data_IF_461670719383
#
_entry.id   IF_461670719383
#
_cell.length_a   1.000
_cell.length_b   1.000
_cell.length_c   1.000
_cell.angle_alpha   90.00
_cell.angle_beta   90.00
_cell.angle_gamma   90.00
#
_symmetry.space_group_name_H-M   'P 1'
#
loop_
_entity.id
_entity.type
_entity.pdbx_description
1 polymer ?
#
# COMPACT_ATOMS: atom_id res chain seq x y z
N UNK A 1 0.63 -10.68 25.82
CA UNK A 1 1.47 -11.72 25.15
C UNK A 1 2.97 -11.08 25.36
N UNK A 2 3.61 -11.98 25.56
CA UNK A 2 5.53 -12.45 25.43
C UNK A 2 5.45 -11.04 24.31
N UNK A 3 6.20 -10.21 24.35
CA UNK A 3 6.73 -9.25 23.00
C UNK A 3 7.77 -9.59 22.37
N UNK A 4 8.09 -10.85 22.65
CA UNK A 4 8.82 -11.78 21.51
C UNK A 4 8.05 -12.02 20.29
N UNK A 5 7.09 -12.47 20.86
CA UNK A 5 6.09 -13.42 20.30
C UNK A 5 4.56 -12.31 19.14
N UNK A 6 5.03 -10.78 19.43
CA UNK A 6 4.03 -9.62 18.77
C UNK A 6 4.90 -9.56 17.26
N UNK A 7 4.29 -9.79 16.34
CA UNK A 7 4.63 -9.17 15.16
C UNK A 7 5.05 -7.80 14.64
N UNK A 8 5.64 -7.81 13.53
CA UNK A 8 5.44 -6.15 13.30
C UNK A 8 4.03 -6.09 12.99
N UNK A 9 3.44 -6.14 11.91
CA UNK A 9 2.03 -5.31 11.80
C UNK A 9 1.19 -5.04 13.19
N UNK A 10 1.23 -6.44 13.85
CA UNK A 10 0.53 -6.17 15.34
C UNK A 10 0.72 -5.01 16.26
N UNK A 11 2.29 -4.92 16.01
CA UNK A 11 3.30 -3.96 17.06
C UNK A 11 2.46 -2.67 16.38
N UNK A 12 3.07 -2.38 15.78
CA UNK A 12 2.54 -1.40 14.82
C UNK A 12 0.88 -0.94 15.30
N UNK A 13 0.29 -1.69 14.75
CA UNK A 13 -1.23 -1.42 15.11
C UNK A 13 -1.27 -0.97 16.44
N UNK A 14 -1.14 -1.80 17.19
CA UNK A 14 -1.22 -1.15 18.77
C UNK A 14 -0.78 0.42 18.94
N UNK A 15 0.33 0.64 19.15
CA UNK A 15 1.16 1.66 18.90
C UNK A 15 0.31 2.88 18.02
N UNK A 16 0.41 2.23 17.23
CA UNK A 16 -0.95 3.72 16.45
C UNK A 16 -2.06 3.81 17.44
N UNK A 17 -2.98 2.59 17.61
CA UNK A 17 -4.11 3.13 18.74
C UNK A 17 -3.68 3.34 19.95
N UNK A 18 -2.54 3.12 20.74
CA UNK A 18 -1.43 4.04 21.41
C UNK A 18 -1.94 5.80 21.17
N UNK A 19 -1.00 6.59 19.89
CA UNK A 19 -1.02 7.28 19.20
C UNK A 19 -2.27 7.67 19.68
N UNK A 20 -3.37 7.78 18.59
CA UNK A 20 -4.52 7.92 18.57
C UNK A 20 -5.31 8.03 19.76
N UNK A 21 -4.79 7.64 20.63
CA UNK A 21 -5.07 7.67 22.14
C UNK A 21 -6.53 6.53 22.64
N UNK A 22 -6.59 5.63 21.69
CA UNK A 22 -7.79 4.17 22.15
C UNK A 22 -7.03 3.52 22.72
N UNK A 23 -5.70 3.21 22.86
CA UNK A 23 -5.13 2.06 23.91
C UNK A 23 -4.07 2.85 24.97
N UNK A 24 -4.35 2.14 25.77
CA UNK A 24 -3.08 2.41 26.59
C UNK A 24 -2.22 1.27 26.66
N UNK A 25 -1.14 1.64 26.74
CA UNK A 25 -0.10 0.10 26.19
C UNK A 25 1.11 0.10 27.21
N UNK A 26 1.49 -0.97 27.87
CA UNK A 26 2.73 -0.92 28.60
C UNK A 26 3.07 -2.56 28.37
N UNK A 27 4.85 -2.34 28.20
CA UNK A 27 5.40 -3.37 28.52
C UNK A 27 5.52 -3.46 30.14
N UNK A 28 5.25 -5.17 30.62
CA UNK A 28 5.59 -5.66 31.99
C UNK A 28 6.19 -6.42 32.03
N UNK A 29 7.36 -6.27 33.24
CA UNK A 29 8.01 -7.33 33.48
C UNK A 29 7.80 -8.19 34.95
N UNK A 30 7.99 -9.35 35.34
CA UNK A 30 7.93 -9.93 36.61
C UNK A 30 8.56 -8.69 37.65
N UNK A 31 7.85 -8.01 38.23
CA UNK A 31 8.79 -7.53 39.40
C UNK A 31 9.16 -8.00 40.62
N UNK A 32 8.55 -8.88 40.84
CA UNK A 32 9.48 -10.01 42.58
C UNK A 32 10.36 -10.71 42.11
N UNK A 33 10.98 -11.09 40.65
CA UNK A 33 11.50 -11.61 40.40
C UNK A 33 12.51 -10.98 40.10
N UNK A 34 12.66 -9.33 38.90
CA UNK A 34 13.57 -8.36 39.17
C UNK A 34 14.12 -7.99 40.35
N UNK A 35 13.41 -7.70 41.34
CA UNK A 35 13.53 -7.12 42.83
C UNK A 35 14.30 -7.98 43.20
N UNK A 36 14.52 -9.27 43.17
CA UNK A 36 15.19 -10.42 43.56
C UNK A 36 16.27 -10.82 43.51
N UNK A 37 16.42 -10.36 41.40
CA UNK A 37 17.73 -10.68 41.31
C UNK A 37 18.57 -9.34 41.37
N UNK A 38 18.16 -8.57 41.54
CA UNK A 38 18.72 -7.25 42.13
C UNK A 38 18.99 -6.81 43.37
N UNK A 39 18.75 -7.70 44.58
CA UNK A 39 18.94 -7.19 45.76
C UNK A 39 19.98 -8.75 46.13
N UNK A 40 19.70 -9.72 45.27
CA UNK A 40 21.01 -10.76 45.33
C UNK A 40 22.56 -10.25 44.93
N UNK A 41 22.33 -8.86 44.02
CA UNK A 41 23.63 -8.28 43.42
C UNK A 41 23.73 -7.61 44.49
N UNK A 42 23.37 -6.36 45.10
CA UNK A 42 23.98 -5.15 45.81
C UNK A 42 23.50 -5.75 47.02
N UNK A 43 22.60 -6.37 47.86
CA UNK A 43 22.46 -6.73 49.07
C UNK A 43 23.98 -7.20 49.51
N UNK A 44 24.19 -7.42 50.99
CA UNK A 44 25.24 -7.98 51.16
C UNK A 44 25.23 -8.15 52.87
N UNK A 45 25.37 -8.88 53.02
CA UNK A 45 25.32 -9.71 54.81
C UNK A 45 23.91 -9.81 55.75
N UNK A 46 24.06 -9.73 56.51
CA UNK A 46 22.59 -8.89 57.62
C UNK A 46 22.69 -8.03 58.50
N UNK A 47 21.63 -8.04 58.92
CA UNK A 47 21.38 -6.89 60.26
C UNK A 47 20.25 -5.40 59.05
N UNK A 48 20.72 -4.13 60.35
CA UNK A 48 19.68 -2.84 59.63
C UNK A 48 20.12 -2.36 58.76
N UNK A 49 21.69 -2.67 58.45
CA UNK A 49 22.38 -1.61 56.71
C UNK A 49 21.71 -2.99 55.49
N UNK A 50 21.59 -3.56 55.42
CA UNK A 50 21.04 -5.31 55.03
C UNK A 50 19.47 -4.47 54.17
N UNK A 51 18.64 -4.67 55.44
CA UNK A 51 17.54 -4.17 55.10
C UNK A 51 17.37 -2.54 54.44
N UNK A 52 18.54 -1.69 54.92
CA UNK A 52 17.94 -0.08 54.04
C UNK A 52 18.50 -0.23 52.58
N UNK A 53 19.54 -1.25 52.42
CA UNK A 53 19.79 -1.63 51.02
C UNK A 53 19.00 -1.75 50.20
N UNK A 54 18.29 -3.10 50.80
CA UNK A 54 16.89 -3.80 50.14
C UNK A 54 15.84 -2.71 49.76
N UNK A 55 15.84 -2.24 51.12
CA UNK A 55 14.74 -0.87 50.72
C UNK A 55 15.23 -0.05 49.50
N UNK A 56 16.08 0.49 49.33
CA UNK A 56 16.49 1.03 48.64
C UNK A 56 16.75 0.63 47.02
N UNK A 57 17.09 -0.76 47.04
CA UNK A 57 17.28 -1.23 45.87
C UNK A 57 15.59 -1.56 45.06
N UNK A 58 14.45 -1.72 45.83
CA UNK A 58 13.27 -1.95 45.51
C UNK A 58 12.50 -0.71 45.06
N UNK A 59 13.32 0.28 45.72
CA UNK A 59 12.44 1.60 45.17
C UNK A 59 12.42 2.08 43.76
N UNK A 60 14.04 1.58 43.69
CA UNK A 60 15.39 2.42 42.38
C UNK A 60 14.64 1.33 41.46
N UNK A 61 14.28 0.29 41.91
CA UNK A 61 13.52 -0.72 40.84
C UNK A 61 12.38 -0.20 40.26
N UNK A 62 11.61 -0.05 41.39
CA UNK A 62 10.32 0.52 40.96
C UNK A 62 9.97 2.33 40.18
N UNK A 63 11.09 3.03 40.48
CA UNK A 63 10.72 4.51 40.09
C UNK A 63 12.08 4.60 39.22
N UNK A 64 12.98 4.07 38.83
CA UNK A 64 13.76 4.26 37.64
C UNK A 64 14.23 2.93 36.88
N UNK A 65 14.56 2.01 37.61
CA UNK A 65 15.07 1.17 36.54
C UNK A 65 13.54 0.56 35.77
N UNK A 66 12.84 0.26 36.47
CA UNK A 66 11.37 -0.14 35.23
C UNK A 66 11.24 0.49 34.36
N UNK A 67 10.69 1.88 34.72
CA UNK A 67 10.29 2.55 33.65
C UNK A 67 11.67 2.82 32.03
N UNK A 68 12.39 3.25 33.14
CA UNK A 68 14.40 2.73 31.91
C UNK A 68 14.08 1.55 31.07
N UNK A 69 13.97 0.41 31.40
CA UNK A 69 13.63 -0.83 30.59
C UNK A 69 12.23 -0.56 29.92
N UNK A 70 11.11 -0.52 30.25
CA UNK A 70 9.79 -0.47 29.70
C UNK A 70 10.07 0.41 28.21
N UNK A 71 10.46 1.86 28.70
CA UNK A 71 10.93 2.69 27.69
C UNK A 71 11.95 2.44 26.37
N UNK A 72 13.04 1.75 27.00
CA UNK A 72 13.98 1.03 25.97
C UNK A 72 13.49 0.33 25.06
N UNK A 73 12.94 -0.76 25.68
CA UNK A 73 12.14 -1.75 24.85
C UNK A 73 11.35 -1.98 24.42
N UNK A 74 10.58 -0.40 24.58
CA UNK A 74 9.34 0.39 24.14
C UNK A 74 9.83 0.60 22.59
N UNK A 75 10.94 1.74 22.54
CA UNK A 75 11.75 2.03 21.22
C UNK A 75 12.72 0.77 20.88
N UNK A 76 13.06 -0.29 21.00
CA UNK A 76 13.74 -1.38 20.41
C UNK A 76 12.84 -1.81 19.30
N UNK A 77 11.48 -2.08 20.43
CA UNK A 77 10.34 -2.95 19.37
C UNK A 77 9.99 -2.39 18.71
N UNK A 78 9.37 -1.22 18.69
CA UNK A 78 8.98 -0.35 17.67
C UNK A 78 9.95 -0.17 16.38
N UNK A 79 11.41 -0.07 16.83
CA UNK A 79 12.29 0.51 15.58
C UNK A 79 12.33 -0.97 14.97
N UNK A 80 12.43 -1.85 15.62
CA UNK A 80 12.31 -3.44 14.44
C UNK A 80 11.36 -3.87 13.90
N UNK A 81 9.95 -3.27 14.39
CA UNK A 81 9.17 -3.80 13.34
C UNK A 81 8.58 -2.25 12.70
N UNK A 82 8.71 -1.21 12.62
CA UNK A 82 9.39 -0.24 11.59
C UNK A 82 10.37 -0.68 10.16
N UNK A 83 11.32 -1.07 10.62
CA UNK A 83 12.54 -1.92 9.78
C UNK A 83 11.88 -2.50 9.05
N UNK A 84 11.28 -3.43 9.89
CA UNK A 84 10.89 -5.24 9.05
C UNK A 84 9.51 -4.53 8.14
N UNK A 85 8.90 -3.74 8.60
CA UNK A 85 7.90 -3.09 7.50
C UNK A 85 8.32 -2.27 6.54
N UNK A 86 9.76 -1.56 6.57
CA UNK A 86 10.00 -0.88 5.36
C UNK A 86 10.49 -1.79 4.57
N UNK A 87 11.34 -3.04 4.97
CA UNK A 87 11.95 -4.13 4.09
C UNK A 87 11.24 -4.81 3.22
N UNK A 88 9.65 -4.75 3.70
CA UNK A 88 8.56 -5.54 2.93
C UNK A 88 7.97 -4.40 1.93
N UNK A 89 7.97 -3.12 2.24
CA UNK A 89 7.24 -2.26 1.62
C UNK A 89 8.66 -1.95 0.11
N UNK A 90 9.77 -1.86 0.51
CA UNK A 90 10.63 -1.67 0.02
C UNK A 90 10.58 -2.92 -1.26
N UNK A 91 10.56 -4.43 -0.67
CA UNK A 91 10.29 -5.28 -1.78
C UNK A 91 9.11 -5.65 -2.32
N UNK A 92 8.11 -5.08 -1.60
CA UNK A 92 6.71 -4.85 -3.03
C UNK A 92 6.57 -3.73 -3.55
N UNK A 93 7.46 -2.23 -3.51
CA UNK A 93 7.64 -1.31 -4.33
C UNK A 93 8.56 -2.19 -5.40
N UNK A 94 10.14 -2.61 -5.28
CA UNK A 94 10.64 -3.60 -6.44
C UNK A 94 10.01 -4.71 -6.72
N UNK A 95 9.12 -5.17 -6.39
CA UNK A 95 8.61 -5.78 -7.32
C UNK A 95 7.62 -5.44 -8.55
N UNK A 96 7.12 -3.76 -7.84
CA UNK A 96 6.19 -3.39 -9.22
C UNK A 96 6.89 -2.63 -10.14
N UNK A 97 8.11 -1.99 -9.41
CA UNK A 97 9.16 -1.46 -10.45
C UNK A 97 10.31 -2.40 -11.70
N UNK A 98 10.17 -3.79 -11.03
CA UNK A 98 10.38 -4.84 -11.74
C UNK A 98 9.71 -5.79 -12.39
N UNK A 99 7.67 -4.82 -12.60
CA UNK A 99 7.46 -6.15 -13.53
C UNK A 99 7.83 -6.11 -15.02
N UNK A 100 7.65 -7.18 -15.64
CA UNK A 100 7.99 -7.15 -17.17
C UNK A 100 7.43 -5.99 -18.31
N UNK A 101 7.33 -5.65 -18.89
CA UNK A 101 7.21 -4.69 -19.46
C UNK A 101 6.44 -5.07 -20.49
N UNK A 102 5.41 -4.98 -21.19
CA UNK A 102 4.81 -5.21 -22.55
C UNK A 102 5.06 -4.67 -23.55
N UNK A 103 5.91 -3.76 -23.39
CA UNK A 103 6.87 -2.71 -24.66
C UNK A 103 5.75 -2.21 -25.64
N UNK A 104 6.21 -1.79 -26.64
CA UNK A 104 5.68 -0.75 -27.89
C UNK A 104 4.27 -1.89 -28.02
N UNK A 105 3.05 -1.25 -27.50
CA UNK A 105 1.58 -1.70 -27.96
C UNK A 105 1.09 -1.11 -28.25
N UNK A 106 0.01 -0.91 -28.40
CA UNK A 106 -1.43 0.12 -28.22
C UNK A 106 -2.27 -0.44 -27.25
N UNK A 107 -2.35 0.54 -26.31
CA UNK A 107 -3.28 0.19 -25.06
C UNK A 107 -4.88 0.27 -25.15
N UNK A 108 -5.48 -0.06 -24.71
CA UNK A 108 -6.92 0.44 -24.31
C UNK A 108 -6.59 0.02 -22.11
N UNK A 109 -6.25 1.44 -21.96
CA UNK A 109 -6.49 1.24 -20.78
C UNK A 109 -7.75 1.58 -19.77
N UNK A 110 -8.22 1.00 -18.86
CA UNK A 110 -9.61 1.09 -17.97
C UNK A 110 -9.52 1.30 -16.67
N UNK A 111 -9.77 2.50 -16.37
CA UNK A 111 -9.65 2.89 -14.90
C UNK A 111 -10.86 1.91 -14.05
N UNK A 112 -11.14 1.32 -13.51
CA UNK A 112 -12.53 0.97 -13.60
C UNK A 112 -13.48 1.45 -12.19
N UNK A 113 -14.76 2.21 -12.71
CA UNK A 113 -15.84 2.58 -10.93
C UNK A 113 -16.70 2.27 -11.47
N UNK A 114 -17.63 2.38 -10.26
CA UNK A 114 -19.32 1.81 -10.18
C UNK A 114 -20.25 3.24 -10.58
N UNK A 115 -19.80 4.38 -9.95
CA UNK A 115 -21.01 5.53 -9.94
C UNK A 115 -20.47 6.48 -10.77
N UNK A 116 -19.41 6.27 -10.89
CA UNK A 116 -18.34 7.36 -12.22
C UNK A 116 -18.47 6.63 -13.40
N UNK A 117 -18.69 4.98 -13.47
CA UNK A 117 -18.00 4.54 -14.56
C UNK A 117 -16.86 4.41 -15.21
N UNK A 118 -16.51 3.49 -15.50
CA UNK A 118 -14.92 2.70 -16.27
C UNK A 118 -14.09 4.03 -16.70
N UNK A 119 -13.24 4.42 -16.56
CA UNK A 119 -12.82 5.60 -17.63
C UNK A 119 -11.51 4.91 -18.56
N UNK A 120 -12.30 5.22 -20.07
CA UNK A 120 -11.24 4.31 -20.87
C UNK A 120 -10.18 5.08 -21.77
N UNK A 121 -9.05 4.92 -21.74
CA UNK A 121 -8.40 5.49 -22.71
C UNK A 121 -7.50 4.82 -23.60
N UNK A 122 -7.22 5.15 -25.17
CA UNK A 122 -7.04 4.50 -25.77
C UNK A 122 -5.20 5.16 -26.06
N UNK A 123 -4.45 4.66 -26.12
CA UNK A 123 -2.65 4.52 -25.78
C UNK A 123 -1.84 4.23 -27.40
N UNK A 124 -1.21 4.98 -28.18
CA UNK A 124 -0.37 4.60 -28.94
C UNK A 124 0.88 3.75 -28.31
N UNK A 125 1.95 3.10 -29.26
CA UNK A 125 2.64 2.39 -29.00
C UNK A 125 4.28 2.91 -28.35
N UNK A 126 3.72 4.40 -28.10
CA UNK A 126 4.93 5.38 -27.08
C UNK A 126 4.15 5.64 -26.24
N UNK A 127 2.26 5.50 -25.58
CA UNK A 127 2.51 5.83 -24.48
C UNK A 127 1.41 7.28 -24.82
N UNK A 128 1.56 7.46 -25.91
CA UNK A 128 0.47 9.04 -25.95
C UNK A 128 -1.02 8.59 -26.15
N UNK A 129 -1.59 9.56 -25.72
CA UNK A 129 -2.77 9.34 -25.48
C UNK A 129 -3.93 9.93 -26.98
N UNK A 130 -4.29 8.92 -27.33
CA UNK A 130 -4.94 9.25 -28.71
C UNK A 130 -6.62 9.20 -28.56
N UNK A 131 -7.62 8.58 -27.23
CA UNK A 131 -8.64 9.00 -27.18
C UNK A 131 -9.28 8.53 -25.27
N UNK A 132 -9.95 9.18 -24.96
CA UNK A 132 -10.65 8.93 -23.75
C UNK A 132 -12.14 9.23 -24.20
N UNK A 133 -12.81 8.31 -23.21
CA UNK A 133 -14.38 7.98 -22.82
C UNK A 133 -14.56 7.64 -21.68
N UNK A 134 -15.57 7.21 -21.47
CA UNK A 134 -16.40 6.48 -20.06
C UNK A 134 -17.54 5.67 -21.03
N UNK A 135 -17.45 4.65 -19.92
CA UNK A 135 -18.13 3.34 -20.10
C UNK A 135 -18.95 2.93 -18.91
N UNK A 136 -19.85 2.45 -18.90
CA UNK A 136 -20.59 1.92 -17.57
C UNK A 136 -21.18 0.46 -17.61
N UNK A 137 -20.58 -0.36 -17.76
CA UNK A 137 -20.80 -1.48 -17.89
C UNK A 137 -21.15 -2.53 -16.22
N UNK A 138 -20.93 -1.90 -15.29
CA UNK A 138 -21.33 -2.07 -13.80
C UNK A 138 -22.26 -1.83 -12.82
N UNK A 139 -22.18 -1.69 -11.95
CA UNK A 139 -23.31 -0.94 -11.51
C UNK A 139 -22.91 0.59 -11.26
N UNK A 140 -23.96 1.31 -10.80
CA UNK A 140 -25.41 1.18 -11.18
C UNK A 140 -26.16 1.40 -12.29
N UNK A 141 -25.61 1.49 -13.65
CA UNK A 141 -26.26 1.35 -14.96
C UNK A 141 -26.08 0.36 -15.66
N UNK A 142 -25.64 -0.92 -15.24
CA UNK A 142 -25.61 -1.86 -16.07
C UNK A 142 -25.49 -1.77 -17.60
N UNK A 143 -25.07 -1.07 -18.46
CA UNK A 143 -24.99 -0.59 -20.11
C UNK A 143 -23.95 -1.52 -19.83
N UNK A 144 -24.00 -2.54 -20.40
CA UNK A 144 -23.60 -3.91 -20.79
C UNK A 144 -22.93 -3.69 -22.20
N UNK A 145 -24.61 -3.37 -23.23
CA UNK A 145 -24.34 -3.17 -24.38
C UNK A 145 -23.96 -1.58 -25.25
N UNK A 146 -23.82 -0.67 -24.33
CA UNK A 146 -23.08 0.04 -25.30
C UNK A 146 -22.05 0.23 -24.47
N UNK A 147 -21.51 -0.45 -23.09
CA UNK A 147 -20.43 -0.67 -23.42
C UNK A 147 -19.19 -1.65 -24.07
N UNK A 148 -20.22 -2.43 -24.51
CA UNK A 148 -19.43 -3.61 -25.32
C UNK A 148 -19.43 -2.84 -26.92
N UNK A 149 -20.62 -2.05 -27.52
CA UNK A 149 -20.22 -1.47 -28.68
C UNK A 149 -19.13 -0.70 -28.97
N UNK A 150 -18.62 0.20 -27.65
CA UNK A 150 -18.07 1.32 -27.46
C UNK A 150 -16.89 0.16 -27.50
N UNK A 151 -16.15 -0.36 -27.04
CA UNK A 151 -15.41 -0.80 -26.39
C UNK A 151 -14.64 -1.48 -27.72
N UNK A 152 -15.35 -2.24 -28.41
CA UNK A 152 -15.42 -3.15 -29.87
C UNK A 152 -14.70 -2.16 -30.87
N UNK A 153 -15.61 -1.19 -30.94
CA UNK A 153 -15.31 0.36 -31.64
C UNK A 153 -14.01 1.04 -31.24
N UNK A 154 -13.76 0.98 -30.24
CA UNK A 154 -12.47 1.71 -29.70
C UNK A 154 -10.98 0.31 -30.11
N UNK A 155 -11.38 -0.93 -29.56
CA UNK A 155 -10.50 -2.11 -29.81
C UNK A 155 -10.03 -1.79 -31.64
N UNK A 156 -11.04 -1.36 -32.26
CA UNK A 156 -10.84 -1.89 -33.70
C UNK A 156 -10.11 -0.65 -34.18
N UNK A 157 -10.85 0.54 -33.74
CA UNK A 157 -10.81 2.27 -34.85
C UNK A 157 -8.78 2.25 -34.67
N UNK A 158 -8.70 2.25 -33.15
CA UNK A 158 -6.79 2.55 -32.83
C UNK A 158 -6.09 1.68 -32.48
N UNK A 159 -6.62 0.53 -33.31
CA UNK A 159 -5.84 -1.04 -33.36
C UNK A 159 -4.80 -1.76 -32.05
N UNK A 160 -5.57 -1.74 -30.78
CA UNK A 160 -5.37 -1.83 -29.92
C UNK A 160 -5.12 -3.57 -29.67
N UNK A 161 -3.97 -3.64 -29.12
CA UNK A 161 -2.99 -4.96 -28.77
C UNK A 161 -3.45 -5.56 -27.45
N UNK A 162 -3.67 -5.18 -26.68
CA UNK A 162 -4.04 -5.35 -25.13
C UNK A 162 -4.59 -4.35 -24.61
N UNK A 163 -5.47 -4.70 -23.48
CA UNK A 163 -6.58 -4.16 -22.67
C UNK A 163 -5.43 -4.23 -20.98
N UNK A 164 -5.36 -2.84 -20.54
CA UNK A 164 -4.87 -2.85 -19.36
C UNK A 164 -5.97 -2.24 -18.24
N UNK A 165 -6.13 -2.99 -17.50
CA UNK A 165 -7.15 -2.94 -16.51
C UNK A 165 -6.75 -2.56 -14.75
N UNK A 166 -7.00 -1.63 -13.98
CA UNK A 166 -6.57 -0.93 -12.83
C UNK A 166 -7.34 -2.12 -11.42
N UNK A 167 -6.54 -2.21 -10.62
CA UNK A 167 -7.05 -3.48 -9.86
C UNK A 167 -7.80 -2.50 -8.71
N UNK A 168 -8.31 -1.81 -8.84
CA UNK A 168 -9.59 -0.53 -8.01
C UNK A 168 -10.72 -1.33 -7.59
N UNK A 169 -11.50 -0.33 -7.08
CA UNK A 169 -12.93 -0.52 -7.18
C UNK A 169 -13.26 -1.09 -8.49
N UNK A 170 -14.58 -1.95 -8.05
CA UNK A 170 -15.38 -2.41 -9.40
C UNK A 170 -13.99 -3.46 -10.70
N UNK A 171 -12.76 -3.26 -10.36
CA UNK A 171 -11.97 -4.56 -11.00
C UNK A 171 -12.51 -5.46 -12.01
N UNK A 172 -12.90 -6.33 -10.54
CA UNK A 172 -13.28 -7.31 -10.53
C UNK A 172 -14.33 -7.41 -11.62
N UNK A 173 -15.69 -6.79 -11.25
CA UNK A 173 -16.68 -7.08 -12.41
C UNK A 173 -16.41 -6.20 -13.58
N UNK A 174 -15.63 -5.73 -14.20
CA UNK A 174 -14.98 -5.24 -15.16
C UNK A 174 -14.13 -5.89 -15.45
N UNK A 175 -13.26 -6.71 -15.13
CA UNK A 175 -12.86 -7.85 -15.86
C UNK A 175 -13.40 -9.04 -15.94
N UNK A 176 -14.43 -9.26 -15.27
CA UNK A 176 -15.28 -10.27 -16.08
C UNK A 176 -16.04 -9.65 -17.26
N UNK A 177 -16.43 -8.13 -17.22
CA UNK A 177 -17.07 -7.37 -18.66
C UNK A 177 -16.32 -8.02 -19.94
N UNK A 178 -14.51 -7.27 -19.66
CA UNK A 178 -14.16 -7.37 -20.14
C UNK A 178 -13.64 -8.90 -21.22
N UNK A 179 -13.16 -9.48 -20.51
CA UNK A 179 -13.27 -11.23 -20.83
C UNK A 179 -14.14 -11.33 -21.61
N UNK A 180 -15.11 -11.39 -21.44
CA UNK A 180 -16.78 -11.67 -22.12
C UNK A 180 -16.54 -10.89 -23.58
N UNK A 181 -16.40 -10.25 -23.97
CA UNK A 181 -16.14 -9.39 -25.08
C UNK A 181 -15.47 -10.55 -26.44
N UNK A 182 -15.85 -9.91 -27.13
CA UNK A 182 -15.29 -10.86 -29.02
C UNK A 182 -14.51 -10.04 -29.35
N UNK A 183 -13.57 -10.07 -29.91
CA UNK A 183 -12.52 -9.09 -30.89
C UNK A 183 -12.49 -9.81 -32.25
N UNK A 184 -12.22 -9.25 -33.44
CA UNK A 184 -11.73 -9.83 -34.48
C UNK A 184 -10.60 -10.71 -34.46
N UNK A 185 -9.90 -9.74 -33.62
CA UNK A 185 -8.22 -10.71 -33.02
C UNK A 185 -8.05 -10.71 -32.09
N UNK A 186 -7.05 -11.86 -31.27
CA UNK A 186 -7.30 -11.74 -29.61
C UNK A 186 -6.22 -10.61 -29.16
N UNK A 187 -7.42 -9.59 -28.14
CA UNK A 187 -6.92 -8.75 -26.96
C UNK A 187 -6.83 -9.10 -26.22
N UNK A 188 -5.17 -9.36 -25.10
CA UNK A 188 -5.77 -9.97 -23.73
C UNK A 188 -5.63 -8.95 -22.68
N UNK A 189 -6.40 -8.72 -21.75
CA UNK A 189 -6.19 -8.14 -20.44
C UNK A 189 -5.79 -8.71 -19.45
N UNK A 190 -5.02 -7.35 -19.07
CA UNK A 190 -3.97 -7.58 -18.19
C UNK A 190 -4.57 -6.82 -16.65
N UNK A 191 -4.59 -7.07 -15.54
CA UNK A 191 -4.37 -6.46 -14.50
C UNK A 191 -3.52 -5.26 -14.07
N UNK A 192 -3.19 -4.51 -13.78
CA UNK A 192 -2.32 -3.45 -13.45
C UNK A 192 -2.77 -2.74 -12.37
N UNK A 193 -1.51 -2.82 -11.05
CA UNK A 193 -1.11 -2.01 -9.77
C UNK A 193 -2.40 -0.45 -10.35
N UNK A 194 -2.85 0.31 -9.55
CA UNK A 194 -3.52 1.42 -9.73
C UNK A 194 -2.70 2.35 -8.40
N UNK A 195 -2.30 1.49 -7.93
CA UNK A 195 -1.39 2.42 -6.68
C UNK A 195 -0.65 3.19 -7.13
N UNK A 196 -0.59 5.08 -6.46
CA UNK A 196 -0.37 6.23 -6.63
C UNK A 196 -0.86 6.58 -8.49
N UNK A 197 -1.72 5.78 -9.05
CA UNK A 197 -2.10 6.68 -10.14
C UNK A 197 -2.95 8.08 -9.85
N UNK A 198 -3.72 7.59 -8.80
CA UNK A 198 -4.28 8.99 -8.04
C UNK A 198 -3.15 10.33 -7.56
N UNK A 199 -2.16 9.64 -6.83
CA UNK A 199 -1.12 11.04 -6.90
C UNK A 199 -0.61 11.29 -8.07
N UNK A 200 -0.24 10.43 -8.70
CA UNK A 200 0.17 10.64 -10.61
C UNK A 200 -0.72 11.81 -10.94
N UNK A 201 -1.85 11.56 -11.10
CA UNK A 201 -3.10 12.42 -11.65
C UNK A 201 -3.08 13.84 -10.96
N UNK A 202 -2.95 13.99 -9.41
CA UNK A 202 -2.86 15.17 -8.93
C UNK A 202 -1.77 15.71 -9.08
N UNK A 203 -1.01 15.52 -9.65
CA UNK A 203 0.66 15.43 -9.42
C UNK A 203 0.95 17.18 -10.15
N UNK A 204 1.95 17.69 -10.40
CA UNK A 204 2.15 18.90 -11.08
C UNK A 204 2.43 18.47 -12.38
N UNK A 205 3.13 17.15 -12.84
CA UNK A 205 3.87 16.59 -13.66
C UNK A 205 2.86 16.02 -14.53
N UNK A 206 1.77 15.24 -14.26
CA UNK A 206 0.16 15.07 -14.89
C UNK A 206 -0.32 16.51 -15.83
N UNK A 207 -0.33 17.57 -14.59
CA UNK A 207 -0.95 18.44 -15.76
C UNK A 207 -0.07 19.36 -16.24
N UNK A 208 1.23 18.73 -16.35
CA UNK A 208 2.39 19.67 -17.39
C UNK A 208 1.87 18.90 -18.51
N UNK A 209 1.73 17.33 -18.21
CA UNK A 209 1.72 16.47 -19.43
C UNK A 209 0.27 16.55 -20.17
N UNK A 210 -0.53 16.76 -19.60
CA UNK A 210 -2.17 16.84 -19.79
C UNK A 210 -2.37 17.72 -19.25
N UNK A 211 -2.35 19.15 -19.62
CA UNK A 211 -3.11 20.39 -19.33
C UNK A 211 -4.49 20.51 -19.37
N UNK A 212 -5.19 19.76 -20.10
CA UNK A 212 -6.39 19.90 -20.99
C UNK A 212 -7.58 19.09 -20.22
N UNK A 213 -6.56 17.74 -19.94
CA UNK A 213 -7.16 16.94 -19.15
C UNK A 213 -7.61 16.59 -17.54
N UNK A 214 -8.64 16.40 -17.51
CA UNK A 214 -9.39 15.85 -15.98
C UNK A 214 -8.50 15.22 -14.93
N UNK A 215 -8.38 14.99 -13.89
CA UNK A 215 -7.89 14.38 -13.21
C UNK A 215 -8.00 12.75 -13.45
N UNK A 216 -9.13 12.38 -13.48
CA UNK A 216 -9.88 10.59 -14.33
C UNK A 216 -9.23 10.38 -15.13
N UNK A 217 -8.99 10.55 -16.28
CA UNK A 217 -8.40 10.79 -17.94
C UNK A 217 -7.05 10.73 -17.66
N UNK A 218 -5.95 11.44 -16.38
CA UNK A 218 -4.41 11.39 -16.42
C UNK A 218 -3.67 10.04 -15.69
N UNK A 219 -5.53 9.69 -14.48
CA UNK A 219 -4.98 8.02 -14.09
C UNK A 219 -5.18 7.45 -14.69
N UNK A 220 -6.07 7.32 -15.21
CA UNK A 220 -6.22 6.01 -16.46
C UNK A 220 -5.27 5.97 -17.54
N UNK A 221 -4.38 6.88 -18.02
CA UNK A 221 -3.21 7.09 -19.06
C UNK A 221 -2.00 6.82 -17.83
N UNK A 222 -1.97 6.67 -16.58
CA UNK A 222 -1.43 6.00 -16.21
C UNK A 222 -1.29 4.44 -15.67
N UNK A 223 -2.73 4.41 -15.76
CA UNK A 223 -2.85 2.67 -15.70
C UNK A 223 -2.39 1.66 -16.69
N UNK A 224 -2.35 2.54 -17.81
CA UNK A 224 -1.78 1.85 -19.37
C UNK A 224 -0.42 2.15 -19.30
N UNK A 225 0.24 3.06 -19.12
CA UNK A 225 1.60 3.33 -19.68
C UNK A 225 2.36 2.09 -18.63
N UNK A 226 1.96 2.02 -17.31
CA UNK A 226 1.95 0.91 -16.30
C UNK A 226 2.42 -0.93 -17.15
N UNK A 227 1.70 -0.73 -17.79
CA UNK A 227 1.52 -1.88 -18.70
C UNK A 227 2.82 -1.87 -19.87
N UNK A 228 3.06 -0.74 -20.38
CA UNK A 228 3.85 -0.50 -21.11
C UNK A 228 5.59 -0.88 -20.69
N UNK A 229 5.17 0.45 -19.48
CA UNK A 229 6.64 0.12 -18.93
C UNK A 229 6.99 1.04 -17.65
N UNK A 230 6.21 -0.60 -16.69
CA UNK A 230 6.22 -0.23 -15.16
C UNK A 230 7.31 0.98 -14.33
N UNK A 231 8.66 0.61 -14.84
CA UNK A 231 9.65 1.72 -14.53
C UNK A 231 9.38 2.65 -14.52
N UNK A 232 9.10 3.34 -15.95
CA UNK A 232 9.44 4.46 -16.77
C UNK A 232 8.06 5.14 -16.26
N UNK A 233 6.83 4.33 -15.88
CA UNK A 233 5.81 5.42 -15.63
C UNK A 233 5.46 5.47 -13.68
N UNK A 234 6.50 4.12 -13.25
CA UNK A 234 6.13 4.20 -11.75
C UNK A 234 6.82 5.65 -10.99
N UNK A 235 8.18 5.74 -11.50
CA UNK A 235 9.66 6.73 -11.19
C UNK A 235 8.63 8.29 -11.13
N UNK A 236 7.61 8.44 -11.47
CA UNK A 236 7.08 9.95 -11.69
C UNK A 236 6.55 10.40 -10.90
N UNK A 237 6.27 9.32 -9.82
CA UNK A 237 5.58 9.55 -8.27
C UNK A 237 6.67 9.64 -6.91
N UNK A 238 6.58 10.12 -6.33
CA UNK A 238 7.20 10.09 -5.12
C UNK A 238 6.85 8.99 -4.56
N UNK A 239 8.53 8.20 -4.20
CA UNK A 239 8.54 6.70 -3.21
C UNK A 239 8.09 5.94 -2.16
#
# INVERSE_FOLDING_TARGET
QPLRRVSSHQLLAIRRGEKEGFLKVGIAINDDRAIDNICRIVVKGSGKASMLVEEAAEDSFKRLVKPSIETEFAALSKSKADDEAIDMFAQNARQLLFAPPLGHKRILAVDPGFRTGCKVVCLDENGNLLHHDVIYPTAPNYDIDGATEKVCALVEKYAIDAISLGNGTASRETERFLKRLRHSRKVDVYVVSENGASIYSASKIARDEFPDKDVTVRGAVSIGRRLLDPLAELVKIDP
#
